data_IF_600617883664
#
_entry.id   IF_600617883664
#
_cell.length_a   1.000
_cell.length_b   1.000
_cell.length_c   1.000
_cell.angle_alpha   90.00
_cell.angle_beta   90.00
_cell.angle_gamma   90.00
#
_symmetry.space_group_name_H-M   'P 1'
#
loop_
_entity.id
_entity.type
_entity.pdbx_description
1 polymer ?
#
# COMPACT_ATOMS: atom_id res chain seq x y z
N UNK A 1 -38.84 4.40 32.07
CA UNK A 1 -38.08 3.04 32.26
C UNK A 1 -36.97 2.95 30.81
N UNK A 2 -37.66 3.28 30.06
CA UNK A 2 -37.46 2.90 28.59
C UNK A 2 -35.82 3.78 27.97
N UNK A 3 -35.81 5.26 28.76
CA UNK A 3 -34.88 6.20 28.22
C UNK A 3 -33.59 6.01 29.34
N UNK A 4 -33.27 5.02 30.71
CA UNK A 4 -32.35 4.49 31.39
C UNK A 4 -31.25 3.64 30.38
N UNK A 5 -32.11 2.48 29.73
CA UNK A 5 -31.56 1.39 29.14
C UNK A 5 -30.80 1.43 27.92
N UNK A 6 -31.49 2.86 26.95
CA UNK A 6 -30.53 3.18 26.17
C UNK A 6 -29.18 3.93 26.40
N UNK A 7 -29.67 4.69 27.64
CA UNK A 7 -28.00 5.54 28.10
C UNK A 7 -27.31 4.33 28.60
N UNK A 8 -27.08 3.46 29.16
CA UNK A 8 -26.27 2.27 29.74
C UNK A 8 -25.97 1.32 28.81
N UNK A 9 -26.47 1.24 27.27
CA UNK A 9 -25.75 0.48 26.12
C UNK A 9 -24.47 1.54 25.88
N UNK A 10 -25.23 2.79 25.63
CA UNK A 10 -23.95 3.67 25.46
C UNK A 10 -22.87 4.30 26.27
N UNK A 11 -23.33 3.81 27.44
CA UNK A 11 -22.17 3.94 27.99
C UNK A 11 -20.83 2.11 28.60
N UNK A 12 -21.04 1.79 27.63
CA UNK A 12 -20.73 0.69 27.20
C UNK A 12 -19.59 0.96 25.94
N UNK A 13 -19.65 2.36 25.27
CA UNK A 13 -18.44 2.59 24.57
C UNK A 13 -16.77 1.79 25.49
N UNK A 14 -16.65 1.21 23.99
CA UNK A 14 -15.10 0.82 24.46
C UNK A 14 -14.80 2.38 24.56
N UNK A 15 -13.43 2.37 25.55
CA UNK A 15 -12.80 3.54 25.95
C UNK A 15 -11.79 4.14 24.38
N UNK A 16 -12.23 3.76 23.78
CA UNK A 16 -11.28 3.87 22.15
C UNK A 16 -12.81 4.67 21.26
N UNK A 17 -13.44 4.70 21.41
CA UNK A 17 -14.89 4.95 20.40
C UNK A 17 -14.55 6.54 19.93
N UNK A 18 -14.11 7.13 18.95
CA UNK A 18 -14.18 8.62 18.53
C UNK A 18 -15.38 9.12 18.47
N UNK A 19 -15.66 10.39 19.29
CA UNK A 19 -16.88 11.10 19.27
C UNK A 19 -16.84 12.47 17.88
N UNK A 20 -17.89 12.43 17.71
CA UNK A 20 -18.54 13.48 16.34
C UNK A 20 -17.02 14.75 16.64
N UNK A 21 -16.38 14.99 18.22
CA UNK A 21 -15.66 16.49 18.14
C UNK A 21 -14.70 15.90 17.92
N UNK A 22 -13.80 14.84 17.90
CA UNK A 22 -12.39 14.31 18.03
C UNK A 22 -12.44 14.01 16.31
N UNK A 23 -13.80 13.69 15.67
CA UNK A 23 -13.75 13.64 14.31
C UNK A 23 -13.06 14.65 13.65
N UNK A 24 -14.06 16.18 14.01
CA UNK A 24 -13.50 17.32 13.67
C UNK A 24 -12.20 17.77 13.98
N UNK A 25 -11.65 17.79 15.24
CA UNK A 25 -10.85 18.06 15.79
C UNK A 25 -9.31 17.48 14.73
N UNK A 26 -9.60 16.04 14.39
CA UNK A 26 -8.66 15.02 13.51
C UNK A 26 -8.29 15.93 12.24
N UNK A 27 -9.92 16.56 11.51
CA UNK A 27 -9.95 17.21 10.41
C UNK A 27 -8.75 18.51 10.13
N UNK A 28 -9.28 19.39 11.24
CA UNK A 28 -8.38 20.57 11.45
C UNK A 28 -6.83 20.07 11.30
N UNK A 29 -6.72 19.45 11.85
CA UNK A 29 -5.40 18.66 12.18
C UNK A 29 -4.48 18.05 11.03
N UNK A 30 -5.21 17.71 10.32
CA UNK A 30 -4.95 16.99 8.86
C UNK A 30 -5.01 17.97 7.93
N UNK A 31 -5.17 19.15 8.00
CA UNK A 31 -5.50 20.12 7.19
C UNK A 31 -5.99 19.57 5.50
N UNK A 32 -6.84 18.67 5.61
CA UNK A 32 -8.14 18.10 4.44
C UNK A 32 -9.15 18.71 4.34
N UNK A 33 -9.49 19.41 3.39
CA UNK A 33 -10.95 19.72 2.63
C UNK A 33 -12.02 18.62 2.78
N UNK A 34 -13.00 18.54 3.62
CA UNK A 34 -13.98 17.67 4.07
C UNK A 34 -15.17 18.29 3.36
N UNK A 35 -16.35 17.82 2.96
CA UNK A 35 -17.93 18.10 2.70
C UNK A 35 -18.76 17.71 4.18
N UNK A 36 -18.35 16.66 4.71
CA UNK A 36 -19.28 15.96 6.11
C UNK A 36 -18.27 14.98 6.64
N UNK A 37 -18.27 15.39 8.15
CA UNK A 37 -18.39 14.51 8.87
C UNK A 37 -18.80 13.67 10.30
N UNK A 38 -18.89 12.38 9.95
CA UNK A 38 -19.81 11.99 11.03
C UNK A 38 -18.80 11.30 12.18
N UNK A 39 -19.35 10.93 13.00
CA UNK A 39 -19.15 9.74 13.98
C UNK A 39 -19.89 8.55 14.41
N UNK A 40 -19.68 7.54 13.63
CA UNK A 40 -20.69 6.03 13.48
C UNK A 40 -20.13 5.05 14.44
N UNK A 41 -20.44 4.70 15.32
CA UNK A 41 -20.39 3.80 16.28
C UNK A 41 -18.69 3.48 16.95
N UNK A 42 -17.99 4.99 17.12
CA UNK A 42 -16.69 5.00 17.13
C UNK A 42 -16.03 5.13 16.23
N UNK A 43 -16.27 4.96 14.97
CA UNK A 43 -15.45 5.49 13.69
C UNK A 43 -15.77 6.31 12.95
N UNK A 44 -14.63 7.80 12.66
CA UNK A 44 -15.03 8.80 11.84
C UNK A 44 -15.08 8.56 10.23
N UNK A 45 -16.17 8.76 9.76
CA UNK A 45 -16.76 9.11 8.85
C UNK A 45 -16.28 10.03 8.00
N UNK A 46 -15.62 10.44 7.07
CA UNK A 46 -15.28 11.57 6.79
C UNK A 46 -15.89 11.21 4.90
N UNK A 47 -16.80 12.36 4.27
CA UNK A 47 -17.35 12.44 2.92
C UNK A 47 -17.06 13.26 1.82
N UNK A 48 -16.51 13.10 0.52
CA UNK A 48 -15.80 13.87 0.30
C UNK A 48 -14.38 14.98 0.48
N UNK A 49 -13.00 13.86 0.49
CA UNK A 49 -12.43 14.59 0.66
C UNK A 49 -11.12 14.64 0.15
N UNK A 50 -10.77 16.09 0.12
CA UNK A 50 -10.02 16.45 -0.89
C UNK A 50 -8.70 16.65 0.26
N UNK A 51 -7.54 16.35 -0.19
CA UNK A 51 -6.31 16.54 0.50
C UNK A 51 -4.87 16.51 -0.97
N UNK A 52 -3.77 16.72 -0.57
CA UNK A 52 -2.53 17.03 -1.28
C UNK A 52 -2.49 18.23 -1.35
N UNK A 53 -1.32 18.29 -2.43
CA UNK A 53 -0.99 20.09 -2.85
C UNK A 53 -1.61 20.40 -3.95
N UNK A 54 -1.25 21.94 -4.40
CA UNK A 54 -1.95 22.03 -6.11
C UNK A 54 -1.28 21.17 -6.98
N UNK A 55 0.07 20.60 -7.11
CA UNK A 55 0.23 19.59 -8.00
C UNK A 55 -0.28 18.51 -8.45
N UNK A 56 -0.59 17.92 -7.09
CA UNK A 56 -1.17 16.53 -7.05
C UNK A 56 -2.18 16.43 -5.96
N UNK A 57 -3.25 17.26 -6.72
CA UNK A 57 -4.57 17.15 -5.78
C UNK A 57 -5.32 15.65 -5.96
N UNK A 58 -6.17 15.28 -4.45
CA UNK A 58 -6.21 13.78 -4.48
C UNK A 58 -7.79 13.95 -3.82
N UNK A 59 -8.58 13.28 -4.52
CA UNK A 59 -9.53 12.67 -3.78
C UNK A 59 -10.30 11.54 -3.23
N UNK A 60 -11.04 11.48 -2.63
CA UNK A 60 -11.69 10.67 -2.14
C UNK A 60 -13.06 10.63 -1.44
N UNK A 61 -14.12 9.69 -2.15
CA UNK A 61 -15.40 9.61 -1.67
C UNK A 61 -15.89 9.56 -0.18
N UNK A 62 -15.20 8.78 0.39
CA UNK A 62 -15.18 8.41 1.57
C UNK A 62 -13.72 7.90 2.57
N UNK A 63 -14.03 8.71 3.55
CA UNK A 63 -12.28 8.22 4.04
C UNK A 63 -13.33 7.73 5.62
N UNK A 64 -12.37 6.57 6.19
CA UNK A 64 -13.47 5.93 7.86
C UNK A 64 -11.92 5.69 8.73
N UNK A 65 -11.74 6.33 9.69
CA UNK A 65 -10.72 6.11 11.23
C UNK A 65 -11.45 5.38 12.11
N UNK A 66 -11.07 4.97 12.50
CA UNK A 66 -10.69 3.83 13.57
C UNK A 66 -9.94 3.43 14.69
N UNK A 67 -10.57 3.81 16.03
CA UNK A 67 -8.97 3.24 17.24
C UNK A 67 -8.23 4.51 17.88
N UNK A 68 -7.43 4.61 18.03
CA UNK A 68 -6.65 5.68 18.75
C UNK A 68 -6.33 6.90 17.32
N UNK A 69 -7.38 6.98 17.16
CA UNK A 69 -7.16 8.69 16.03
C UNK A 69 -6.79 9.92 16.28
N UNK A 70 -6.76 10.23 18.19
CA UNK A 70 -6.39 11.36 18.84
C UNK A 70 -4.65 11.04 18.45
N UNK A 71 -4.07 10.15 18.47
CA UNK A 71 -2.56 9.98 18.43
C UNK A 71 -2.09 10.69 17.07
N UNK A 72 -3.64 11.06 16.12
CA UNK A 72 -2.79 11.40 14.67
C UNK A 72 -2.80 13.02 14.91
N UNK A 73 -2.21 13.48 13.96
CA UNK A 73 -0.86 13.25 12.95
C UNK A 73 0.62 12.76 14.17
N UNK A 74 0.63 13.22 15.12
CA UNK A 74 1.96 13.12 16.03
C UNK A 74 2.79 11.92 16.34
N UNK A 75 1.48 10.84 16.81
CA UNK A 75 2.04 9.70 17.17
C UNK A 75 1.43 8.25 16.36
N UNK A 76 2.71 7.53 16.96
CA UNK A 76 1.85 6.37 16.19
C UNK A 76 0.57 5.58 17.29
N UNK A 77 -0.22 5.54 16.38
CA UNK A 77 -1.52 4.76 17.06
C UNK A 77 -1.15 3.40 17.90
N UNK A 78 -1.30 3.30 19.27
CA UNK A 78 -1.58 1.80 19.53
C UNK A 78 -2.67 0.65 18.36
N UNK A 79 -3.77 1.38 18.10
CA UNK A 79 -4.52 0.59 16.78
C UNK A 79 -5.41 1.93 16.23
N UNK A 80 -5.23 1.74 14.80
CA UNK A 80 -5.90 2.17 14.13
C UNK A 80 -6.57 1.22 12.65
N UNK A 81 -7.73 1.28 12.74
CA UNK A 81 -8.26 0.74 11.45
C UNK A 81 -9.10 1.92 10.48
N UNK A 82 -9.05 1.75 9.34
CA UNK A 82 -9.80 2.24 8.65
C UNK A 82 -9.80 1.78 6.90
N UNK A 83 -10.41 2.74 6.18
CA UNK A 83 -10.34 2.54 4.63
C UNK A 83 -10.86 3.92 3.79
N UNK A 84 -10.28 3.84 2.51
CA UNK A 84 -11.06 5.03 1.77
C UNK A 84 -11.42 4.05 0.52
N UNK A 85 -12.24 4.77 0.24
CA UNK A 85 -13.23 4.56 -1.12
C UNK A 85 -13.37 5.71 -2.11
N UNK A 86 -12.94 5.31 -3.29
CA UNK A 86 -12.98 6.02 -4.50
C UNK A 86 -11.78 7.29 -4.20
N UNK A 87 -10.46 6.49 -4.05
CA UNK A 87 -9.72 7.60 -3.72
C UNK A 87 -8.92 7.45 -5.58
N UNK A 88 -8.72 8.63 -5.60
CA UNK A 88 -8.34 9.19 -7.43
C UNK A 88 -7.70 10.43 -6.95
N UNK A 89 -6.58 10.61 -8.03
CA UNK A 89 -6.09 12.10 -8.28
C UNK A 89 -7.16 12.82 -9.12
N UNK A 90 -7.19 14.44 -8.64
CA UNK A 90 -8.60 15.33 -8.99
C UNK A 90 -7.57 15.64 -10.01
N UNK A 91 -7.83 15.66 -10.91
CA UNK A 91 -6.72 16.06 -12.98
C UNK A 91 -6.94 17.21 -13.02
N UNK A 92 -6.32 18.70 -12.47
CA UNK A 92 -6.60 19.82 -12.68
C UNK A 92 -4.94 19.91 -12.99
N UNK A 93 -4.46 19.55 -13.93
CA UNK A 93 -3.33 19.89 -14.82
C UNK A 93 -2.91 20.60 -15.65
N UNK A 94 -2.89 21.84 -16.12
CA UNK A 94 -3.73 22.93 -16.62
C UNK A 94 -2.12 22.89 -17.82
N UNK A 95 -2.87 22.82 -18.78
CA UNK A 95 -2.09 22.62 -20.00
C UNK A 95 -1.85 21.33 -20.65
N UNK A 96 -2.38 20.08 -19.92
CA UNK A 96 -2.03 18.67 -20.65
C UNK A 96 -3.26 17.52 -20.81
N UNK A 97 -4.42 18.17 -21.32
CA UNK A 97 -5.82 17.57 -21.46
C UNK A 97 -5.82 16.21 -21.65
N UNK A 98 -4.71 15.60 -22.51
CA UNK A 98 -4.69 14.04 -22.63
C UNK A 98 -4.08 13.36 -21.81
N UNK A 99 -3.13 13.82 -20.47
CA UNK A 99 -2.71 13.10 -19.12
C UNK A 99 -4.09 13.23 -18.66
N UNK A 100 -4.50 14.62 -18.26
CA UNK A 100 -6.14 14.51 -17.64
C UNK A 100 -6.65 13.42 -17.96
N UNK A 101 -6.55 12.96 -18.87
CA UNK A 101 -7.68 12.01 -19.14
C UNK A 101 -7.52 10.62 -19.32
N UNK A 102 -6.23 10.24 -19.15
CA UNK A 102 -5.69 8.88 -19.26
C UNK A 102 -5.98 9.14 -17.10
N UNK A 103 -5.19 9.80 -16.81
CA UNK A 103 -5.41 10.04 -14.73
C UNK A 103 -7.10 9.85 -14.59
N UNK A 104 -8.04 10.39 -15.31
CA UNK A 104 -9.25 9.95 -15.01
C UNK A 104 -9.77 8.49 -15.38
N UNK A 105 -9.56 8.25 -16.53
CA UNK A 105 -9.43 6.80 -16.96
C UNK A 105 -9.38 5.68 -16.46
N UNK A 106 -7.84 5.94 -15.83
CA UNK A 106 -6.97 5.17 -14.58
C UNK A 106 -7.67 5.10 -13.18
N UNK A 107 -8.17 6.28 -12.79
CA UNK A 107 -9.02 6.75 -11.74
C UNK A 107 -10.73 6.02 -11.16
N UNK A 108 -11.13 5.27 -11.92
CA UNK A 108 -12.35 5.04 -12.32
C UNK A 108 -12.20 3.50 -12.42
N UNK A 109 -13.15 2.87 -11.23
CA UNK A 109 -14.41 3.68 -10.46
C UNK A 109 -13.88 4.08 -9.19
N UNK A 110 -11.96 4.26 -9.14
CA UNK A 110 -11.63 5.19 -8.09
C UNK A 110 -11.03 3.75 -7.20
N UNK A 111 -9.91 3.91 -6.50
CA UNK A 111 -9.15 3.22 -5.53
C UNK A 111 -10.02 2.85 -4.07
N UNK A 112 -10.08 1.59 -3.59
CA UNK A 112 -10.37 1.23 -2.85
C UNK A 112 -9.63 0.88 -2.21
N UNK A 113 -9.09 1.22 -0.15
CA UNK A 113 -8.18 0.96 0.61
C UNK A 113 -8.58 0.37 1.19
N UNK A 114 -8.71 -0.23 2.18
CA UNK A 114 -8.62 -0.80 3.73
C UNK A 114 -7.66 -1.32 4.66
N UNK A 115 -7.71 -0.93 5.78
CA UNK A 115 -6.41 -1.25 6.71
C UNK A 115 -6.49 -1.91 8.24
N UNK A 116 -6.07 -2.39 8.77
CA UNK A 116 -5.52 -2.37 10.18
C UNK A 116 -4.36 -2.68 10.61
N UNK A 117 -4.05 -1.58 11.53
CA UNK A 117 -2.84 -1.45 12.13
C UNK A 117 -2.60 -1.58 13.52
N UNK A 118 -1.83 -2.30 14.20
CA UNK A 118 -1.49 -2.16 15.49
C UNK A 118 -0.06 -2.13 16.15
N UNK A 119 0.21 -0.99 16.88
CA UNK A 119 1.39 -0.49 17.43
C UNK A 119 1.46 -1.21 18.80
N UNK A 120 2.60 -2.14 19.56
CA UNK A 120 2.93 -1.99 20.68
C UNK A 120 4.78 -2.50 21.01
N UNK A 121 5.12 -1.82 22.11
CA UNK A 121 6.50 -1.86 21.99
C UNK A 121 7.73 -1.61 21.05
N UNK A 122 7.05 -0.70 20.38
CA UNK A 122 8.16 -0.48 19.17
C UNK A 122 7.97 -1.01 17.80
N UNK A 123 7.14 -2.40 18.03
CA UNK A 123 6.77 -3.15 17.15
C UNK A 123 5.37 -3.02 15.82
N UNK A 124 5.10 -2.42 14.97
CA UNK A 124 4.29 -2.15 14.25
C UNK A 124 3.83 -3.48 13.66
N UNK A 125 2.59 -3.47 13.69
CA UNK A 125 1.84 -4.61 12.69
C UNK A 125 0.85 -4.62 11.84
N UNK A 126 1.14 -4.47 10.66
CA UNK A 126 0.20 -4.43 9.08
C UNK A 126 -0.81 -5.74 9.49
N UNK A 127 -1.70 -5.50 10.16
CA UNK A 127 -2.64 -6.91 10.26
C UNK A 127 -3.31 -7.30 8.77
N UNK A 128 -3.71 -5.96 8.25
CA UNK A 128 -4.33 -5.96 6.89
C UNK A 128 -4.32 -4.53 5.96
N UNK A 129 -4.02 -4.48 5.43
CA UNK A 129 -3.52 -4.05 4.05
C UNK A 129 -4.00 -4.30 2.42
N UNK A 130 -5.51 -4.19 2.09
CA UNK A 130 -5.91 -4.23 0.70
C UNK A 130 -6.17 -2.67 -0.33
N UNK A 131 -5.57 -2.96 -1.16
CA UNK A 131 -6.09 -2.14 -1.81
C UNK A 131 -6.84 -2.88 -3.11
N UNK A 132 -7.84 -2.55 -3.69
CA UNK A 132 -8.85 -3.01 -4.74
C UNK A 132 -8.65 -1.72 -6.22
N UNK A 133 -8.99 -2.54 -6.81
CA UNK A 133 -9.21 -1.45 -8.26
C UNK A 133 -11.03 -1.54 -8.75
N UNK A 134 -10.85 -2.86 -8.82
CA UNK A 134 -12.43 -3.31 -9.10
C UNK A 134 -12.67 -4.63 -8.14
N UNK A 135 -13.49 -5.55 -8.72
CA UNK A 135 -13.33 -6.58 -8.27
C UNK A 135 -12.86 -7.83 -8.80
N UNK A 136 -11.69 -7.82 -9.66
CA UNK A 136 -10.50 -8.80 -9.62
C UNK A 136 -9.25 -8.50 -9.74
N UNK A 137 -8.77 -7.23 -9.57
CA UNK A 137 -7.41 -6.81 -9.17
C UNK A 137 -7.47 -6.21 -7.78
N UNK A 138 -6.92 -6.68 -6.67
CA UNK A 138 -6.66 -6.38 -6.11
C UNK A 138 -4.69 -6.38 -5.37
N UNK A 139 -4.15 -5.84 -3.99
CA UNK A 139 -3.00 -5.98 -3.32
C UNK A 139 -3.81 -6.41 -2.04
N UNK A 140 -3.23 -7.45 -1.42
CA UNK A 140 -3.06 -7.46 0.14
C UNK A 140 -1.55 -7.60 0.65
N UNK A 141 -1.62 -7.05 1.75
CA UNK A 141 -0.14 -7.14 2.62
C UNK A 141 -0.52 -6.94 4.12
N UNK A 142 -0.13 -8.17 4.18
CA UNK A 142 0.52 -8.00 6.21
C UNK A 142 2.09 -7.67 6.26
N UNK A 143 2.09 -7.24 7.41
CA UNK A 143 3.74 -7.27 7.67
C UNK A 143 3.89 -6.50 9.07
N UNK A 144 5.28 -7.00 9.27
CA UNK A 144 5.39 -6.91 10.97
C UNK A 144 6.73 -5.84 11.01
N UNK A 145 6.72 -4.93 11.50
CA UNK A 145 8.17 -3.96 11.67
C UNK A 145 8.59 -3.48 13.11
N UNK A 146 9.89 -3.66 13.41
CA UNK A 146 10.65 -3.69 14.94
C UNK A 146 11.49 -2.24 14.58
N UNK A 147 11.33 -1.87 15.90
CA UNK A 147 12.35 0.03 15.95
C UNK A 147 11.44 0.70 15.65
N UNK A 148 10.05 1.09 15.37
CA UNK A 148 9.27 1.76 14.68
C UNK A 148 9.23 3.15 15.97
N UNK A 149 9.72 4.03 16.09
CA UNK A 149 9.38 4.95 17.29
C UNK A 149 8.21 5.40 17.09
N UNK A 150 7.55 5.78 18.80
CA UNK A 150 6.49 6.23 18.67
C UNK A 150 6.04 7.76 18.40
N UNK A 151 6.73 8.54 17.97
CA UNK A 151 6.91 10.38 17.61
C UNK A 151 6.55 9.83 15.66
N UNK A 152 5.12 10.79 15.24
CA UNK A 152 5.11 10.42 13.79
C UNK A 152 5.05 11.47 12.82
N UNK A 153 5.41 11.93 12.10
CA UNK A 153 5.69 11.18 11.32
C UNK A 153 7.14 10.93 11.54
N UNK A 154 7.74 9.93 10.89
CA UNK A 154 8.92 9.38 11.58
C UNK A 154 10.36 10.34 10.97
N UNK A 155 11.48 10.45 11.25
CA UNK A 155 12.62 11.27 11.05
C UNK A 155 13.85 10.25 10.38
N UNK A 156 13.62 10.77 8.86
CA UNK A 156 14.47 10.04 7.74
C UNK A 156 15.75 9.00 8.51
N UNK A 157 16.82 9.97 9.49
CA UNK A 157 17.69 8.75 10.67
C UNK A 157 16.65 8.04 11.69
N UNK A 158 15.54 8.60 12.11
CA UNK A 158 15.25 7.29 12.48
C UNK A 158 14.23 6.08 12.14
N UNK A 159 13.54 6.25 10.72
CA UNK A 159 13.55 5.38 9.94
C UNK A 159 14.63 4.35 9.75
N UNK A 160 16.22 4.74 9.69
CA UNK A 160 17.02 3.64 9.81
C UNK A 160 16.93 2.70 10.73
N UNK A 161 16.17 2.57 11.52
CA UNK A 161 16.43 1.86 12.97
C UNK A 161 15.41 0.88 12.98
N UNK A 162 14.46 1.24 11.45
CA UNK A 162 13.36 0.16 11.50
C UNK A 162 13.36 -1.04 10.37
N UNK A 163 13.15 -1.79 11.53
CA UNK A 163 13.34 -3.10 10.63
C UNK A 163 12.24 -4.24 10.01
N UNK A 164 12.28 -4.67 8.80
CA UNK A 164 11.03 -5.84 8.58
C UNK A 164 10.96 -6.87 9.03
N UNK A 165 10.78 -7.42 10.04
CA UNK A 165 10.86 -8.83 10.55
C UNK A 165 10.15 -9.79 9.98
N UNK A 166 8.75 -9.81 9.20
CA UNK A 166 8.28 -10.69 8.09
C UNK A 166 7.14 -9.34 7.56
N UNK A 167 6.85 -10.19 6.07
CA UNK A 167 5.99 -9.30 5.38
C UNK A 167 5.47 -10.98 4.65
N UNK A 168 4.63 -10.39 3.71
CA UNK A 168 3.23 -11.32 3.23
C UNK A 168 2.37 -10.42 2.31
N UNK A 169 2.99 -10.32 1.07
CA UNK A 169 2.37 -10.00 -0.28
C UNK A 169 1.32 -10.67 -1.16
N UNK A 170 0.41 -10.28 -1.49
CA UNK A 170 -0.22 -11.04 -2.53
C UNK A 170 -0.76 -9.88 -3.40
N UNK A 171 -0.72 -10.11 -5.29
CA UNK A 171 -0.98 -9.30 -5.96
C UNK A 171 -1.89 -10.49 -6.75
N UNK A 172 -3.50 -10.11 -6.95
CA UNK A 172 -4.42 -10.00 -8.06
C UNK A 172 -4.51 -10.03 -9.41
N UNK A 173 -3.90 -10.64 -10.36
CA UNK A 173 -3.90 -10.30 -11.63
C UNK A 173 -5.10 -10.82 -12.42
N UNK A 174 -5.82 -10.00 -13.14
CA UNK A 174 -6.85 -9.94 -14.23
C UNK A 174 -5.72 -9.89 -15.44
N UNK A 175 -5.08 -9.69 -15.89
CA UNK A 175 -4.37 -9.34 -17.45
C UNK A 175 -3.82 -7.90 -18.08
N UNK A 176 -4.86 -6.90 -16.52
CA UNK A 176 -4.27 -4.96 -16.67
C UNK A 176 -3.14 -5.00 -15.88
N UNK A 177 -2.08 -5.64 -16.29
CA UNK A 177 -0.59 -4.69 -15.14
C UNK A 177 -0.61 -3.39 -16.01
N UNK A 178 -1.54 -2.44 -16.51
CA UNK A 178 -1.75 -1.11 -17.13
C UNK A 178 -2.23 -0.10 -16.72
N UNK A 179 -2.42 -0.88 -15.36
CA UNK A 179 -3.73 0.06 -14.42
C UNK A 179 -2.54 0.76 -13.56
N UNK A 180 -1.93 -0.08 -13.01
CA UNK A 180 -1.58 1.05 -11.56
C UNK A 180 -0.11 0.65 -10.49
N UNK A 181 0.39 -1.03 -11.42
CA UNK A 181 1.71 -1.16 -10.22
C UNK A 181 2.96 -0.45 -11.50
N UNK A 182 2.32 0.37 -12.97
CA UNK A 182 2.83 0.84 -13.68
C UNK A 182 3.49 2.71 -13.49
N UNK A 183 3.11 2.97 -11.98
CA UNK A 183 3.21 4.70 -11.58
C UNK A 183 4.65 4.29 -11.02
N UNK A 184 4.35 3.56 -9.94
CA UNK A 184 6.31 3.03 -9.21
C UNK A 184 6.94 2.45 -9.81
N UNK A 185 6.92 1.08 -10.21
CA UNK A 185 7.72 0.30 -10.82
C UNK A 185 7.69 0.58 -12.30
N UNK A 186 6.46 1.17 -12.97
CA UNK A 186 6.63 0.80 -14.09
C UNK A 186 7.65 2.12 -14.66
N UNK A 187 7.31 3.50 -13.88
CA UNK A 187 8.44 4.40 -13.87
C UNK A 187 10.33 4.57 -13.97
N UNK A 188 9.78 3.06 -12.74
CA UNK A 188 11.54 2.80 -12.64
C UNK A 188 12.27 2.19 -13.69
N UNK A 189 11.30 1.32 -14.19
CA UNK A 189 11.96 0.01 -15.31
C UNK A 189 11.66 0.55 -16.63
N UNK A 190 10.97 1.11 -16.87
CA UNK A 190 10.27 1.95 -18.45
C UNK A 190 10.58 3.11 -18.35
N UNK A 191 10.96 3.35 -19.41
CA UNK A 191 10.85 5.08 -20.43
C UNK A 191 10.19 5.00 -20.63
N UNK A 192 9.14 6.28 -19.66
CA UNK A 192 7.91 6.69 -20.48
C UNK A 192 7.58 7.40 -21.55
N UNK A 193 9.00 7.60 -21.73
CA UNK A 193 8.95 8.51 -23.38
C UNK A 193 9.11 7.47 -24.54
N UNK A 194 9.23 6.06 -24.13
CA UNK A 194 9.04 5.10 -25.52
C UNK A 194 7.98 4.35 -25.52
N UNK A 195 7.57 3.01 -27.14
CA UNK A 195 6.44 2.25 -26.59
C UNK A 195 7.22 0.87 -25.64
N UNK A 196 5.46 0.84 -24.54
CA UNK A 196 6.12 -0.09 -23.46
C UNK A 196 6.50 -1.50 -24.05
N UNK A 197 6.03 -2.44 -24.92
CA UNK A 197 6.36 -3.70 -25.65
C UNK A 197 7.92 -3.69 -25.74
N UNK A 198 8.26 -3.19 -26.93
CA UNK A 198 9.96 -3.25 -26.90
C UNK A 198 10.50 -3.10 -25.43
N UNK A 199 9.89 -2.50 -24.42
CA UNK A 199 10.83 -2.38 -23.14
C UNK A 199 10.39 -3.90 -21.99
N UNK A 200 9.50 -4.29 -22.48
CA UNK A 200 8.97 -5.04 -21.76
C UNK A 200 9.56 -6.68 -22.07
N UNK A 201 10.27 -6.36 -23.39
CA UNK A 201 11.46 -7.91 -23.57
C UNK A 201 12.60 -7.68 -23.46
N UNK A 202 12.86 -5.88 -22.98
CA UNK A 202 14.42 -6.06 -22.12
C UNK A 202 14.14 -6.09 -21.27
N UNK A 203 13.04 -5.63 -20.52
CA UNK A 203 12.90 -6.52 -19.40
C UNK A 203 13.24 -7.56 -18.58
N UNK A 204 12.19 -8.37 -19.71
CA UNK A 204 11.95 -10.19 -19.03
C UNK A 204 13.44 -11.05 -19.47
N UNK A 205 14.66 -10.15 -20.72
CA UNK A 205 15.58 -10.66 -21.01
C UNK A 205 16.61 -10.21 -19.65
N UNK A 206 16.76 -9.05 -18.92
CA UNK A 206 16.88 -8.44 -18.05
C UNK A 206 16.97 -9.07 -16.95
N UNK A 207 15.64 -9.53 -16.57
CA UNK A 207 15.19 -10.32 -15.37
C UNK A 207 15.51 -11.96 -15.19
N UNK A 208 15.53 -12.17 -16.80
CA UNK A 208 16.28 -13.62 -17.35
C UNK A 208 17.55 -13.85 -16.46
N UNK A 209 18.33 -13.01 -17.12
CA UNK A 209 19.91 -13.21 -16.72
C UNK A 209 20.20 -12.29 -15.19
N UNK A 210 19.08 -11.97 -14.28
CA UNK A 210 19.34 -11.87 -12.72
C UNK A 210 19.03 -12.92 -12.08
N UNK A 211 18.40 -13.77 -13.02
CA UNK A 211 17.83 -14.86 -12.32
C UNK A 211 18.22 -16.40 -12.08
N UNK A 212 19.20 -16.32 -13.56
CA UNK A 212 20.30 -16.82 -13.97
C UNK A 212 21.21 -17.78 -13.08
N UNK A 213 21.40 -16.67 -12.26
CA UNK A 213 22.74 -17.19 -10.42
C UNK A 213 21.93 -18.17 -9.51
N UNK A 214 20.72 -17.93 -9.67
CA UNK A 214 20.19 -19.37 -8.63
C UNK A 214 19.70 -20.48 -9.03
N UNK A 215 20.16 -20.49 -10.54
CA UNK A 215 19.69 -22.10 -10.75
C UNK A 215 20.60 -23.06 -10.00
N UNK A 216 19.92 -24.23 -9.46
CA UNK A 216 20.77 -25.18 -8.81
C UNK A 216 20.90 -24.77 -7.29
N UNK A 217 20.60 -23.43 -6.96
CA UNK A 217 20.47 -22.84 -5.32
C UNK A 217 19.14 -23.35 -4.88
N UNK A 218 19.32 -23.03 -3.31
CA UNK A 218 18.32 -23.10 -2.93
C UNK A 218 17.06 -22.29 -2.66
N UNK A 219 17.16 -21.12 -3.57
CA UNK A 219 16.56 -19.97 -4.54
C UNK A 219 15.69 -20.55 -5.55
N UNK A 220 16.33 -21.64 -5.97
CA UNK A 220 15.84 -22.17 -7.57
C UNK A 220 13.97 -21.97 -7.80
N UNK A 221 13.53 -22.11 -6.63
CA UNK A 221 11.86 -22.43 -7.07
C UNK A 221 11.50 -21.00 -6.91
N UNK A 222 12.25 -20.15 -6.28
CA UNK A 222 11.34 -18.58 -6.47
C UNK A 222 11.98 -18.22 -7.15
N UNK A 223 13.11 -18.35 -8.53
CA UNK A 223 13.77 -17.69 -9.51
C UNK A 223 12.51 -18.50 -10.35
N UNK A 224 12.19 -19.83 -10.49
CA UNK A 224 11.39 -20.26 -11.11
C UNK A 224 10.47 -19.62 -11.38
N UNK A 225 9.20 -19.19 -9.81
CA UNK A 225 8.25 -18.91 -10.00
C UNK A 225 8.31 -17.06 -10.47
N UNK A 226 9.22 -16.30 -9.92
CA UNK A 226 9.39 -14.95 -10.58
C UNK A 226 9.88 -15.22 -12.13
N UNK A 227 10.49 -16.00 -12.82
CA UNK A 227 10.47 -16.35 -14.19
C UNK A 227 9.37 -16.62 -15.22
N UNK A 228 7.90 -17.11 -14.38
CA UNK A 228 7.12 -17.53 -15.06
C UNK A 228 6.06 -16.39 -14.90
N UNK A 229 6.53 -15.64 -14.06
CA UNK A 229 5.10 -14.35 -13.69
C UNK A 229 6.04 -13.98 -14.70
N UNK A 230 7.42 -13.00 -15.14
CA UNK A 230 7.81 -12.46 -16.14
C UNK A 230 7.27 -13.09 -17.46
N UNK A 231 7.47 -14.65 -17.72
CA UNK A 231 6.86 -14.78 -19.17
C UNK A 231 5.58 -14.63 -19.66
N UNK A 232 4.83 -13.94 -18.57
CA UNK A 232 3.28 -13.94 -18.75
C UNK A 232 2.98 -12.48 -19.26
N UNK A 233 4.44 -11.35 -18.82
CA UNK A 233 3.79 -10.03 -18.81
C UNK A 233 4.20 -9.59 -20.20
N UNK A 234 3.32 -8.72 -20.79
CA UNK A 234 2.51 -7.62 -19.98
C UNK A 234 1.01 -7.65 -19.24
N UNK A 235 0.51 -8.83 -19.74
CA UNK A 235 -0.91 -9.48 -19.61
C UNK A 235 -0.74 -10.37 -18.35
N UNK A 236 0.04 -10.39 -17.25
CA UNK A 236 -0.32 -11.58 -16.28
C UNK A 236 -1.62 -11.88 -15.50
N UNK A 237 -2.12 -13.12 -15.41
CA UNK A 237 -3.57 -13.25 -15.20
C UNK A 237 -3.17 -14.31 -13.80
N UNK A 238 -3.76 -14.29 -12.93
CA UNK A 238 -3.12 -14.88 -11.49
C UNK A 238 -2.87 -14.37 -10.52
N UNK A 239 -2.16 -15.17 -9.44
CA UNK A 239 -2.05 -13.90 -8.22
C UNK A 239 -0.44 -14.95 -8.06
N UNK A 240 -0.03 -13.98 -7.86
CA UNK A 240 2.01 -13.40 -7.24
C UNK A 240 2.03 -13.52 -5.37
N UNK A 241 2.18 -13.99 -5.02
CA UNK A 241 2.39 -14.05 -3.63
C UNK A 241 3.99 -13.91 -3.18
N UNK A 242 4.58 -12.85 -2.51
CA UNK A 242 5.81 -12.56 -2.12
C UNK A 242 6.11 -12.55 -0.66
N UNK A 243 6.26 -13.68 0.65
CA UNK A 243 7.19 -13.80 1.34
C UNK A 243 8.50 -13.34 2.03
N UNK A 244 8.73 -12.18 2.77
CA UNK A 244 9.72 -11.60 3.30
C UNK A 244 10.17 -12.12 4.66
N UNK A 245 10.89 -12.84 5.03
CA UNK A 245 11.27 -13.40 6.34
C UNK A 245 12.88 -13.19 7.29
N UNK A 246 12.89 -13.77 8.22
CA UNK A 246 14.44 -13.51 8.84
C UNK A 246 15.09 -12.37 9.50
N UNK A 247 15.74 -12.46 9.78
CA UNK A 247 16.92 -11.26 10.62
C UNK A 247 16.74 -9.57 10.40
N UNK A 248 15.73 -9.59 9.47
CA UNK A 248 15.47 -8.09 9.34
C UNK A 248 15.78 -7.29 8.12
N UNK A 249 15.31 -7.42 7.13
CA UNK A 249 15.46 -6.08 6.41
C UNK A 249 15.13 -4.96 6.58
N UNK A 250 16.42 -3.95 6.85
CA UNK A 250 16.05 -2.53 7.30
C UNK A 250 15.01 -1.24 6.44
N UNK A 251 14.43 -0.93 6.84
CA UNK A 251 13.61 0.05 5.94
C UNK A 251 14.02 0.83 4.88
N UNK A 252 15.38 1.14 4.85
CA UNK A 252 16.23 1.74 3.94
C UNK A 252 16.86 0.79 3.15
N UNK A 253 16.63 -0.41 3.35
CA UNK A 253 17.17 -1.51 2.35
C UNK A 253 15.77 -2.16 1.56
N UNK A 254 14.75 -1.42 2.26
CA UNK A 254 13.59 -1.97 1.58
C UNK A 254 13.23 -0.53 0.30
N UNK A 255 13.78 0.03 0.65
CA UNK A 255 13.55 1.58 -0.15
C UNK A 255 13.52 1.54 -1.40
N UNK A 256 15.01 1.27 -2.22
CA UNK A 256 15.08 0.88 -3.54
C UNK A 256 14.23 -0.48 -4.57
N UNK A 257 13.21 -0.88 -3.53
CA UNK A 257 11.75 -2.00 -4.30
C UNK A 257 11.01 -1.20 -4.37
N UNK A 258 10.99 0.09 -3.43
CA UNK A 258 9.41 0.42 -3.53
C UNK A 258 10.01 1.99 -4.41
N UNK A 259 10.65 2.26 -4.48
CA UNK A 259 11.51 3.34 -5.81
C UNK A 259 11.77 2.60 -6.79
N UNK A 260 11.96 1.33 -6.80
CA UNK A 260 12.24 0.92 -8.35
C UNK A 260 13.70 1.27 -8.66
N UNK A 261 14.39 1.45 -7.49
CA UNK A 261 16.12 2.07 -7.87
C UNK A 261 16.75 0.84 -7.14
N UNK A 262 16.38 -0.39 -7.23
CA UNK A 262 17.21 -1.60 -6.43
C UNK A 262 17.74 -1.97 -7.75
N UNK A 263 19.45 -2.16 -7.37
CA UNK A 263 20.10 -2.51 -8.35
C UNK A 263 20.43 -4.05 -8.57
N UNK A 264 20.40 -4.55 -9.71
CA UNK A 264 20.94 -6.33 -9.34
C UNK A 264 21.98 -6.82 -8.18
N UNK A 265 23.36 -6.40 -8.07
CA UNK A 265 23.53 -6.94 -6.75
C UNK A 265 22.96 -6.23 -5.32
N UNK A 266 22.14 -5.46 -5.20
CA UNK A 266 21.40 -5.01 -4.60
C UNK A 266 20.04 -6.57 -4.21
N UNK A 267 19.13 -6.40 -5.07
CA UNK A 267 18.72 -7.69 -4.83
C UNK A 267 19.33 -9.17 -4.52
N UNK A 268 20.27 -9.56 -5.15
CA UNK A 268 21.28 -10.74 -4.71
C UNK A 268 21.61 -10.29 -3.13
N UNK A 269 21.90 -9.14 -2.59
CA UNK A 269 22.65 -8.87 -1.15
C UNK A 269 21.02 -9.16 -0.08
N UNK A 270 19.90 -8.51 -0.93
CA UNK A 270 18.86 -8.67 -0.01
C UNK A 270 18.25 -10.43 -0.01
N UNK A 271 18.37 -11.04 -1.23
CA UNK A 271 17.72 -12.58 -1.64
C UNK A 271 18.90 -13.63 -0.22
N UNK A 272 20.37 -12.77 -0.10
CA UNK A 272 20.80 -13.20 0.64
C UNK A 272 20.99 -13.00 2.17
N UNK A 273 20.28 -12.35 1.88
CA UNK A 273 19.86 -11.33 3.54
C UNK A 273 18.54 -11.62 4.28
N UNK A 274 17.64 -12.10 2.97
CA UNK A 274 16.10 -12.49 3.74
C UNK A 274 16.05 -14.07 3.22
N UNK A 275 14.54 -14.27 4.32
CA UNK A 275 14.35 -15.64 3.54
C UNK A 275 12.68 -15.06 2.54
N UNK A 276 13.24 -15.18 1.65
CA UNK A 276 12.14 -14.99 0.29
C UNK A 276 11.69 -16.42 0.13
N UNK A 277 10.31 -16.27 -0.11
CA UNK A 277 9.48 -16.94 -0.65
C UNK A 277 8.37 -16.36 -2.01
N UNK A 278 8.37 -17.06 -2.71
CA UNK A 278 7.97 -16.35 -4.09
C UNK A 278 7.35 -17.00 -5.27
N UNK A 279 5.81 -17.17 -4.71
CA UNK A 279 5.01 -18.05 -5.36
C UNK A 279 4.04 -17.52 -7.17
N UNK A 280 3.86 -17.98 -7.63
CA UNK A 280 3.19 -17.62 -9.18
C UNK A 280 2.47 -18.70 -8.98
N UNK A 281 0.89 -18.05 -9.13
CA UNK A 281 -0.39 -19.30 -9.95
C UNK A 281 -0.97 -18.94 -11.07
N UNK A 282 -0.97 -18.95 -11.86
CA UNK A 282 -1.34 -18.97 -13.55
C UNK A 282 -2.66 -18.99 -13.55
N UNK A 283 -3.60 -18.12 -13.61
CA UNK A 283 -4.89 -18.46 -14.02
C UNK A 283 -5.26 -19.60 -15.24
N UNK A 284 -6.31 -20.77 -14.95
CA UNK A 284 -6.39 -21.38 -16.00
C UNK A 284 -6.48 -20.43 -17.24
N UNK A 285 -5.82 -21.27 -18.84
CA UNK A 285 -6.02 -20.76 -19.51
C UNK A 285 -7.28 -21.18 -20.31
#
# INVERSE_FOLDING_TARGET
MIRAAVLAAMLAAPADAATSDDCKALVGRLSVSVERVESIAGTCLMSDVRFGDTSTPWHADRISLGGDIDALPDALPRRLSGGVVGLALDPQIPGRPGLDWLMREQSRPGLSLTFDLAAEAGVLSIRSLRFRMDETNGLSLTARLAGVPEIWPVDPVAASAIRLQAMDLEIDFDGMFEALVLIPLGSAILDTTQAAEPQVAILRDGVRALLEPFAGTDQQANAEALQGFVDVLPHPRGVLSIGIGGTGLSAVQGMPFLTGTASPDFIARVASAAELDVQWTPDAP
#
